data_IF_767710047776
#
_entry.id   IF_767710047776
#
_cell.length_a   1.000
_cell.length_b   1.000
_cell.length_c   1.000
_cell.angle_alpha   90.00
_cell.angle_beta   90.00
_cell.angle_gamma   90.00
#
_symmetry.space_group_name_H-M   'P 1'
#
loop_
_entity.id
_entity.type
_entity.pdbx_description
1 polymer ?
#
# COMPACT_ATOMS: atom_id res chain seq x y z
N UNK A 1 -13.78 -17.31 9.60
CA UNK A 1 -14.14 -15.88 10.10
C UNK A 1 -16.06 -16.24 10.22
N UNK A 2 -16.50 -17.26 9.44
CA UNK A 2 -17.90 -17.25 9.41
C UNK A 2 -18.84 -17.05 10.90
N UNK A 3 -20.10 -16.19 10.69
CA UNK A 3 -20.93 -16.59 12.34
C UNK A 3 -20.08 -15.59 13.12
N UNK A 4 -19.67 -14.82 13.35
CA UNK A 4 -18.79 -14.12 14.24
C UNK A 4 -19.81 -12.64 14.66
N UNK A 5 -20.13 -12.22 13.43
CA UNK A 5 -20.69 -10.86 12.83
C UNK A 5 -19.85 -10.14 12.98
N UNK A 6 -18.90 -10.08 12.02
CA UNK A 6 -17.41 -9.14 11.89
C UNK A 6 -17.82 -8.65 10.53
N UNK A 7 -18.44 -9.12 9.98
CA UNK A 7 -18.46 -8.58 8.25
C UNK A 7 -19.11 -6.97 8.25
N UNK A 8 -18.03 -5.92 7.50
CA UNK A 8 -18.77 -4.13 7.50
C UNK A 8 -19.53 -4.33 5.94
N UNK A 9 -19.37 -5.34 5.49
CA UNK A 9 -19.88 -5.67 3.96
C UNK A 9 -19.34 -6.84 2.82
N UNK A 10 -20.08 -6.97 1.90
CA UNK A 10 -19.95 -7.74 0.97
C UNK A 10 -19.48 -7.06 -0.37
N UNK A 11 -17.86 -7.22 -0.81
CA UNK A 11 -17.57 -7.14 -2.27
C UNK A 11 -18.28 -7.96 -3.25
N UNK A 12 -18.70 -7.27 -4.23
CA UNK A 12 -19.02 -8.02 -5.29
C UNK A 12 -18.10 -8.55 -6.43
N UNK A 13 -16.81 -7.83 -6.45
CA UNK A 13 -15.94 -8.72 -7.37
C UNK A 13 -14.44 -9.30 -6.38
N UNK A 14 -14.65 -10.26 -6.06
CA UNK A 14 -13.15 -10.34 -4.99
C UNK A 14 -11.72 -9.89 -5.30
N UNK A 15 -11.58 -9.86 -6.96
CA UNK A 15 -10.30 -9.13 -7.58
C UNK A 15 -10.40 -7.63 -6.74
N UNK A 16 -10.94 -7.11 -6.72
CA UNK A 16 -11.05 -5.60 -6.02
C UNK A 16 -11.02 -5.72 -4.67
N UNK A 17 -11.76 -6.79 -4.39
CA UNK A 17 -11.46 -6.88 -2.61
C UNK A 17 -10.11 -7.16 -2.37
N UNK A 18 -9.38 -7.77 -2.96
CA UNK A 18 -7.93 -8.07 -2.99
C UNK A 18 -6.82 -7.13 -3.26
N UNK A 19 -7.46 -6.12 -4.06
CA UNK A 19 -6.26 -4.76 -4.87
C UNK A 19 -6.66 -4.03 -3.31
N UNK A 20 -7.95 -3.65 -2.67
CA UNK A 20 -8.31 -2.96 -2.02
C UNK A 20 -7.67 -3.57 -0.53
N UNK A 21 -7.28 -4.51 -0.16
CA UNK A 21 -6.21 -5.31 0.85
C UNK A 21 -4.71 -4.60 0.82
N UNK A 22 -4.68 -4.76 -0.80
CA UNK A 22 -2.95 -4.14 -0.69
C UNK A 22 -3.33 -2.74 -0.27
N UNK A 23 -3.76 -1.81 -0.33
CA UNK A 23 -4.09 -0.38 -0.81
C UNK A 23 -4.61 -0.22 1.06
N UNK A 24 -5.39 -1.25 1.45
CA UNK A 24 -5.55 -0.86 2.81
C UNK A 24 -6.37 0.30 3.50
N UNK A 25 -6.98 0.78 2.38
CA UNK A 25 -8.39 1.40 2.47
C UNK A 25 -9.32 1.56 1.45
N UNK A 26 -10.45 2.47 1.28
CA UNK A 26 -11.07 2.28 0.42
C UNK A 26 -12.55 3.04 0.29
N UNK A 27 -13.64 2.63 -0.91
CA UNK A 27 -14.89 2.79 -0.75
C UNK A 27 -16.08 1.83 -0.96
N UNK A 28 -17.07 1.54 0.16
CA UNK A 28 -18.06 0.48 -0.44
C UNK A 28 -18.82 1.38 -0.62
N UNK A 29 -19.56 1.33 -2.30
CA UNK A 29 -20.68 1.52 -2.50
C UNK A 29 -21.80 0.19 -2.23
N UNK A 30 -22.76 0.69 -1.92
CA UNK A 30 -24.10 -0.12 -1.49
C UNK A 30 -24.87 -0.03 -2.92
N UNK A 31 -25.90 -0.91 -3.15
CA UNK A 31 -26.52 -0.57 -3.81
C UNK A 31 -27.89 0.50 -3.84
N UNK A 32 -28.27 0.61 -2.80
CA UNK A 32 -28.65 1.92 -2.35
C UNK A 32 -28.21 2.95 -3.35
N UNK A 33 -26.69 3.12 -3.34
CA UNK A 33 -26.10 4.50 -3.51
C UNK A 33 -25.33 5.09 -2.02
N UNK A 34 -25.52 4.33 -1.25
CA UNK A 34 -24.62 4.95 0.27
C UNK A 34 -23.24 4.60 0.38
N UNK A 35 -22.19 5.12 0.87
CA UNK A 35 -21.07 4.75 0.35
C UNK A 35 -20.43 4.64 2.16
N UNK A 36 -19.83 3.31 2.35
CA UNK A 36 -19.15 3.77 3.56
C UNK A 36 -18.00 3.37 3.21
N UNK A 37 -17.21 4.51 4.06
CA UNK A 37 -15.39 4.00 3.99
C UNK A 37 -14.87 3.11 4.65
N UNK A 38 -13.71 2.32 4.64
CA UNK A 38 -12.98 1.93 5.51
C UNK A 38 -11.47 2.09 5.39
N UNK A 39 -11.04 1.79 6.31
CA UNK A 39 -9.48 1.69 6.37
C UNK A 39 -8.99 0.57 7.18
N UNK A 40 -7.51 0.77 7.02
CA UNK A 40 -6.64 -0.54 7.83
C UNK A 40 -7.39 -0.22 9.31
N UNK A 41 -7.37 -1.48 10.16
CA UNK A 41 -7.73 -1.72 11.65
C UNK A 41 -6.64 -2.72 11.73
N UNK A 42 -5.94 -3.54 11.10
CA UNK A 42 -5.29 -4.58 11.20
C UNK A 42 -4.78 -5.59 10.29
N UNK A 43 -3.72 -6.85 10.74
CA UNK A 43 -3.40 -7.39 9.58
C UNK A 43 -3.26 -9.07 10.68
N UNK A 44 -3.40 -10.46 9.90
CA UNK A 44 -3.00 -11.26 10.18
C UNK A 44 -1.69 -11.80 10.16
N UNK A 45 -0.59 -11.26 10.32
CA UNK A 45 0.72 -11.16 10.86
C UNK A 45 1.58 -11.99 9.69
N UNK A 46 0.83 -12.21 8.40
CA UNK A 46 1.70 -13.44 7.34
C UNK A 46 2.00 -12.21 6.41
N UNK A 47 3.90 -12.25 6.19
CA UNK A 47 4.22 -11.99 5.42
C UNK A 47 3.67 -11.26 3.61
N UNK A 48 3.66 -10.36 3.10
CA UNK A 48 3.04 -9.92 2.25
C UNK A 48 3.48 -10.65 0.63
N UNK A 49 2.97 -11.02 -0.07
CA UNK A 49 3.49 -11.62 -1.29
C UNK A 49 3.17 -11.10 -2.90
N UNK A 50 3.91 -10.21 -3.19
CA UNK A 50 3.51 -9.75 -4.81
C UNK A 50 2.89 -10.28 -5.59
N UNK A 51 1.94 -10.74 -5.65
CA UNK A 51 1.50 -11.90 -7.18
C UNK A 51 1.97 -11.33 -8.68
N UNK A 52 2.36 -9.78 -8.39
CA UNK A 52 2.71 -9.29 -10.03
C UNK A 52 4.17 -10.12 -10.25
N UNK A 53 5.00 -10.04 -9.18
CA UNK A 53 6.58 -10.67 -9.68
C UNK A 53 6.12 -12.22 -9.81
N UNK A 54 4.87 -12.62 -9.27
CA UNK A 54 5.27 -14.28 -9.01
C UNK A 54 4.10 -14.72 -10.60
N UNK A 55 3.67 -13.70 -10.92
CA UNK A 55 3.02 -13.77 -12.34
C UNK A 55 4.31 -13.50 -13.29
N UNK A 56 4.87 -12.86 -13.25
CA UNK A 56 6.31 -12.42 -14.61
C UNK A 56 7.00 -13.37 -14.32
N UNK A 57 7.16 -13.76 -13.10
CA UNK A 57 8.55 -15.16 -13.01
C UNK A 57 7.65 -16.38 -13.56
N UNK A 58 6.06 -16.38 -13.85
CA UNK A 58 5.33 -17.64 -14.40
C UNK A 58 5.49 -17.07 -15.99
N UNK A 59 5.72 -16.30 -16.09
CA UNK A 59 5.36 -16.33 -17.88
C UNK A 59 3.77 -15.63 -18.08
N UNK A 60 3.22 -15.91 -16.80
CA UNK A 60 1.69 -14.64 -17.61
C UNK A 60 1.17 -13.26 -17.73
N UNK A 61 2.11 -12.61 -17.09
CA UNK A 61 2.33 -11.34 -17.48
C UNK A 61 3.56 -10.78 -18.23
N UNK A 62 3.57 -10.05 -19.10
CA UNK A 62 4.96 -9.40 -19.58
C UNK A 62 4.52 -8.62 -20.77
N UNK A 63 5.80 -8.69 -21.65
CA UNK A 63 5.64 -8.30 -23.34
C UNK A 63 5.89 -9.21 -24.42
N UNK A 64 5.52 -10.77 -24.04
CA UNK A 64 6.03 -11.78 -24.89
C UNK A 64 4.41 -12.42 -25.32
N UNK A 65 4.41 -12.52 -26.32
CA UNK A 65 3.16 -13.22 -27.06
C UNK A 65 2.39 -13.92 -26.28
N UNK A 66 1.08 -13.74 -26.09
CA UNK A 66 0.13 -15.08 -25.43
C UNK A 66 0.46 -14.29 -23.72
N UNK A 67 1.22 -13.17 -23.30
CA UNK A 67 1.10 -12.92 -22.01
C UNK A 67 -0.06 -11.78 -21.95
N UNK A 68 -0.47 -11.49 -20.52
CA UNK A 68 -1.25 -10.18 -20.14
C UNK A 68 -0.09 -8.99 -20.13
N UNK A 69 -0.63 -7.97 -20.07
CA UNK A 69 0.13 -6.53 -20.14
C UNK A 69 1.26 -6.91 -18.41
N UNK A 70 2.25 -6.60 -18.51
CA UNK A 70 2.55 -6.26 -16.91
C UNK A 70 2.26 -5.17 -15.93
N UNK A 71 1.07 -4.42 -16.50
CA UNK A 71 0.13 -3.38 -15.68
C UNK A 71 -0.42 -4.12 -14.61
N UNK A 72 -0.96 -3.36 -13.84
CA UNK A 72 -2.16 -3.53 -12.80
C UNK A 72 -3.28 -4.34 -13.66
N UNK A 73 -3.53 -3.64 -15.01
CA UNK A 73 -4.67 -3.76 -15.63
C UNK A 73 -4.61 -5.18 -16.14
N UNK A 74 -3.36 -5.44 -16.27
CA UNK A 74 -3.17 -6.66 -17.16
C UNK A 74 -3.22 -7.83 -16.45
N UNK A 75 -2.46 -7.58 -14.90
CA UNK A 75 -3.01 -8.40 -13.33
C UNK A 75 -4.29 -8.60 -13.27
N UNK A 76 -5.31 -7.83 -13.20
CA UNK A 76 -6.81 -7.71 -12.90
C UNK A 76 -7.34 -8.83 -14.12
N UNK A 77 -6.96 -8.12 -15.38
CA UNK A 77 -7.58 -9.26 -16.41
C UNK A 77 -7.36 -10.49 -16.38
N UNK A 78 -6.23 -10.79 -16.18
CA UNK A 78 -5.57 -12.43 -15.85
C UNK A 78 -5.97 -12.95 -14.93
N UNK A 79 -6.74 -12.24 -13.57
CA UNK A 79 -7.77 -12.92 -12.65
C UNK A 79 -8.90 -13.16 -12.69
N UNK A 80 -9.49 -12.23 -13.79
CA UNK A 80 -10.91 -12.50 -14.21
C UNK A 80 -11.11 -13.57 -14.81
N UNK A 81 -10.13 -13.58 -15.88
CA UNK A 81 -10.19 -14.69 -16.97
C UNK A 81 -10.24 -15.89 -16.58
N UNK A 82 -9.30 -16.02 -15.65
CA UNK A 82 -9.27 -17.45 -15.06
C UNK A 82 -9.33 -17.62 -13.49
N UNK A 83 -10.84 -17.19 -13.17
CA UNK A 83 -11.08 -17.17 -11.59
C UNK A 83 -11.12 -18.66 -10.89
N UNK A 84 -10.58 -19.31 -11.33
CA UNK A 84 -10.24 -20.65 -10.41
C UNK A 84 -8.46 -20.30 -10.11
N UNK A 85 -7.58 -20.11 -11.29
CA UNK A 85 -5.74 -20.03 -11.51
C UNK A 85 -5.83 -18.27 -10.57
N UNK A 86 -6.66 -17.67 -10.68
CA UNK A 86 -6.79 -15.81 -10.27
C UNK A 86 -7.11 -16.63 -8.77
N UNK A 87 -7.72 -17.30 -7.98
CA UNK A 87 -8.01 -17.32 -6.58
C UNK A 87 -6.83 -17.90 -6.08
N UNK A 88 -6.49 -19.41 -6.20
CA UNK A 88 -4.75 -19.65 -5.82
C UNK A 88 -4.06 -18.75 -5.96
N UNK A 89 -3.79 -18.02 -7.62
CA UNK A 89 -2.65 -16.76 -7.23
C UNK A 89 -2.95 -16.06 -6.14
N UNK A 90 -3.91 -15.47 -5.85
CA UNK A 90 -4.45 -14.37 -4.66
C UNK A 90 -3.87 -14.58 -3.39
N UNK A 91 -4.24 -16.49 -3.37
CA UNK A 91 -4.37 -17.26 -2.06
C UNK A 91 -2.81 -17.17 -1.53
N UNK A 92 -1.61 -17.20 -3.02
CA UNK A 92 0.07 -17.00 -2.64
C UNK A 92 0.21 -15.77 -1.89
N UNK A 93 -0.69 -14.62 -1.39
CA UNK A 93 -0.25 -13.40 -0.38
C UNK A 93 -1.38 -13.91 0.77
N UNK A 94 -0.45 -14.74 1.54
CA UNK A 94 -1.16 -14.98 2.51
C UNK A 94 -1.31 -14.24 3.76
N UNK A 95 -0.82 -12.44 3.96
CA UNK A 95 -1.38 -11.76 4.35
C UNK A 95 -2.80 -11.23 4.07
N UNK A 96 -3.50 -10.97 5.19
CA UNK A 96 -5.12 -10.66 5.40
C UNK A 96 -4.88 -9.34 6.26
N UNK A 97 -5.91 -8.43 5.65
CA UNK A 97 -5.88 -7.16 5.71
C UNK A 97 -7.28 -7.02 6.38
N UNK A 98 -7.49 -6.85 7.91
CA UNK A 98 -9.01 -6.29 8.34
C UNK A 98 -8.90 -4.57 8.04
N UNK A 99 -10.25 -4.37 8.35
CA UNK A 99 -10.57 -3.06 8.22
C UNK A 99 -11.65 -2.64 9.55
N UNK A 100 -11.72 -1.21 9.58
CA UNK A 100 -12.39 -0.65 10.44
C UNK A 100 -13.33 0.71 9.57
N UNK A 101 -14.61 0.92 9.49
CA UNK A 101 -15.17 2.26 9.61
C UNK A 101 -15.31 3.40 9.43
N UNK A 102 -14.38 3.76 8.63
CA UNK A 102 -13.76 5.61 9.03
C UNK A 102 -15.04 6.55 8.56
N UNK A 103 -14.92 7.72 9.87
CA UNK A 103 -16.13 8.59 10.40
C UNK A 103 -15.34 10.10 10.06
N UNK A 104 -14.05 10.14 10.21
CA UNK A 104 -13.02 11.27 9.96
C UNK A 104 -12.75 11.62 8.74
N UNK A 105 -11.85 12.94 8.27
CA UNK A 105 -11.62 13.37 7.36
C UNK A 105 -10.28 12.36 5.98
N UNK A 106 -9.89 11.61 6.74
CA UNK A 106 -8.81 10.65 5.73
C UNK A 106 -8.53 9.39 6.54
N UNK A 107 -7.66 8.51 5.32
CA UNK A 107 -7.32 7.28 6.36
C UNK A 107 -6.64 7.50 7.50
N UNK A 108 -6.31 6.56 8.35
CA UNK A 108 -5.39 6.97 9.36
C UNK A 108 -4.36 5.29 8.95
N UNK A 109 -3.09 6.01 9.07
CA UNK A 109 -1.81 5.63 8.91
C UNK A 109 -1.05 4.76 9.96
N UNK A 110 -0.08 3.42 10.01
CA UNK A 110 0.54 3.62 10.93
C UNK A 110 0.81 4.21 12.16
N UNK A 111 0.97 5.11 11.78
CA UNK A 111 1.21 6.05 13.36
C UNK A 111 -0.32 6.51 14.33
N UNK A 112 -1.06 5.90 13.36
CA UNK A 112 -2.33 6.28 13.95
C UNK A 112 -3.50 7.61 14.03
N UNK A 113 -2.16 8.45 13.43
CA UNK A 113 -2.82 9.74 12.61
C UNK A 113 -3.42 9.37 11.28
N UNK A 114 -4.15 10.58 11.09
CA UNK A 114 -4.44 11.10 9.89
C UNK A 114 -3.45 10.99 9.08
N UNK A 115 -3.50 10.71 7.61
CA UNK A 115 -2.19 10.72 6.59
C UNK A 115 -2.68 11.84 6.00
N UNK A 116 -1.99 13.19 4.86
CA UNK A 116 -2.08 13.64 4.36
C UNK A 116 -1.36 13.68 3.27
N UNK A 117 -2.07 14.18 1.98
CA UNK A 117 -1.45 13.94 0.82
C UNK A 117 -0.95 15.04 0.15
N UNK A 118 0.92 14.71 -0.18
CA UNK A 118 2.05 15.06 -0.24
C UNK A 118 2.57 15.46 0.92
N UNK A 119 2.20 14.88 2.16
CA UNK A 119 3.15 14.68 3.29
C UNK A 119 3.20 13.60 3.90
N UNK A 120 2.33 12.33 4.04
CA UNK A 120 3.07 10.96 4.54
C UNK A 120 3.13 10.36 3.22
N UNK A 121 4.40 9.45 3.91
CA UNK A 121 5.44 8.53 3.16
C UNK A 121 5.62 7.09 3.88
N UNK A 122 4.69 5.97 3.61
CA UNK A 122 4.94 4.69 4.21
C UNK A 122 6.75 4.38 4.14
N UNK A 123 6.96 4.00 4.86
CA UNK A 123 7.99 3.38 5.25
C UNK A 123 8.33 1.55 5.38
N UNK A 124 9.44 1.42 6.20
CA UNK A 124 10.15 -0.09 6.52
C UNK A 124 10.25 0.54 7.78
N UNK A 125 9.63 0.09 8.84
CA UNK A 125 9.75 0.63 10.58
C UNK A 125 11.16 0.35 11.06
N UNK A 126 11.40 -1.27 10.42
CA UNK A 126 12.39 -1.94 11.09
C UNK A 126 14.00 -1.15 10.73
N UNK A 127 14.00 0.05 9.54
CA UNK A 127 15.25 1.01 9.26
C UNK A 127 14.57 2.89 9.22
N UNK A 128 13.06 3.18 9.44
CA UNK A 128 12.89 4.23 9.42
C UNK A 128 11.96 4.61 10.66
N UNK A 129 12.21 4.85 11.31
CA UNK A 129 10.95 5.30 13.11
C UNK A 129 10.01 6.00 12.55
N UNK A 130 8.62 5.61 13.01
CA UNK A 130 7.65 6.54 12.59
C UNK A 130 7.62 7.78 12.98
N UNK A 131 7.12 8.45 12.77
CA UNK A 131 6.64 9.91 12.86
C UNK A 131 8.51 10.88 12.52
N UNK A 132 9.33 10.47 11.67
CA UNK A 132 10.53 10.94 11.49
C UNK A 132 10.41 11.45 10.36
N UNK A 133 10.98 12.83 10.05
CA UNK A 133 10.82 13.60 8.86
C UNK A 133 12.29 12.71 8.07
N UNK A 134 11.69 12.72 6.99
CA UNK A 134 12.82 11.81 5.47
C UNK A 134 12.32 12.77 4.36
N UNK A 135 13.81 13.24 4.32
CA UNK A 135 13.77 14.28 3.13
C UNK A 135 14.42 12.78 1.77
N UNK A 136 13.47 13.18 0.77
CA UNK A 136 13.53 12.20 -0.62
C UNK A 136 14.48 13.13 -1.61
N UNK A 137 15.66 12.82 -1.90
CA UNK A 137 16.58 13.51 -2.60
C UNK A 137 16.33 12.44 -4.34
N UNK A 138 15.65 12.42 -4.95
CA UNK A 138 14.82 11.59 -5.83
C UNK A 138 14.84 12.63 -7.37
N UNK A 139 14.92 11.72 -8.38
CA UNK A 139 14.54 11.95 -9.84
C UNK A 139 13.34 12.14 -10.19
N UNK A 140 12.64 12.48 -9.64
CA UNK A 140 10.85 12.58 -9.59
C UNK A 140 10.82 13.96 -8.85
N UNK A 141 10.40 15.03 -9.39
CA UNK A 141 10.39 16.39 -8.94
C UNK A 141 9.08 16.35 -8.33
N UNK A 142 8.15 15.77 -8.41
CA UNK A 142 6.71 15.65 -7.85
C UNK A 142 6.94 14.93 -6.23
N UNK A 143 8.32 14.08 -5.82
CA UNK A 143 8.29 13.23 -5.04
C UNK A 143 9.99 13.96 -4.15
N UNK A 144 10.61 14.38 -5.04
CA UNK A 144 11.36 15.09 -4.41
C UNK A 144 11.49 16.40 -3.15
N UNK A 145 11.87 15.80 -2.02
CA UNK A 145 11.70 16.99 -1.06
C UNK A 145 11.30 16.35 0.86
N UNK A 146 10.54 17.17 1.33
CA UNK A 146 10.54 16.62 2.45
C UNK A 146 9.17 15.80 2.75
N UNK A 147 9.33 14.88 3.66
CA UNK A 147 8.07 13.75 3.68
C UNK A 147 7.91 13.50 5.42
N UNK A 148 7.05 12.57 5.94
CA UNK A 148 6.91 12.46 7.40
C UNK A 148 6.55 11.42 7.59
N UNK A 149 7.21 10.16 7.74
CA UNK A 149 6.86 8.68 7.92
C UNK A 149 5.88 8.17 9.04
N UNK A 150 4.53 8.61 8.30
CA UNK A 150 3.56 8.69 9.40
C UNK A 150 2.95 6.80 8.87
N UNK A 151 3.04 6.24 7.80
CA UNK A 151 2.37 5.21 7.37
C UNK A 151 3.16 3.92 7.28
N UNK A 152 2.96 2.77 7.03
CA UNK A 152 3.73 1.68 6.53
C UNK A 152 2.70 0.32 5.93
N UNK A 153 3.78 -0.50 4.80
CA UNK A 153 3.05 -1.11 4.12
C UNK A 153 3.99 -2.33 3.56
N UNK A 154 2.64 -3.45 3.36
CA UNK A 154 4.25 -4.59 3.33
C UNK A 154 4.71 -4.88 2.26
N UNK A 155 4.45 -4.64 1.27
CA UNK A 155 5.06 -3.80 0.27
C UNK A 155 6.82 -3.14 0.06
N UNK A 156 6.46 -2.39 1.73
CA UNK A 156 7.65 -1.18 1.91
C UNK A 156 8.76 -1.29 3.12
N UNK A 157 9.55 -2.74 2.23
CA UNK A 157 10.89 -3.19 2.85
C UNK A 157 12.10 -2.77 2.00
N UNK A 158 12.79 -2.49 3.38
CA UNK A 158 14.23 -2.07 3.10
C UNK A 158 14.52 -1.03 3.63
N UNK A 159 16.03 -0.69 3.84
CA UNK A 159 16.60 0.97 4.32
C UNK A 159 16.14 2.11 3.29
N UNK A 160 15.76 2.06 1.84
CA UNK A 160 15.66 3.17 0.95
C UNK A 160 14.92 2.24 -0.04
N UNK A 161 13.44 1.91 0.63
CA UNK A 161 12.21 1.98 0.10
C UNK A 161 10.88 2.80 0.71
N UNK A 162 10.70 3.65 0.01
CA UNK A 162 9.78 4.64 0.31
C UNK A 162 8.12 4.41 -0.47
N UNK A 163 7.04 4.44 -0.16
CA UNK A 163 5.81 4.72 -0.90
C UNK A 163 5.20 6.22 -0.39
N UNK A 164 4.78 7.05 -1.60
CA UNK A 164 4.58 8.66 -1.44
C UNK A 164 3.11 8.24 -1.69
N UNK A 165 2.26 9.37 -0.47
CA UNK A 165 0.77 9.31 -0.17
C UNK A 165 0.32 11.12 -0.97
N UNK A 166 -0.30 10.54 -1.76
CA UNK A 166 -0.70 11.53 -2.96
C UNK A 166 -2.19 12.50 -2.85
N UNK A 167 -2.48 11.29 -1.73
CA UNK A 167 -4.64 11.75 -1.45
C UNK A 167 -5.48 10.94 -2.06
N UNK A 168 -6.80 11.57 -2.57
CA UNK A 168 -7.86 11.27 -3.25
C UNK A 168 -7.87 11.89 -4.27
N UNK A 169 -8.51 11.21 -5.39
CA UNK A 169 -8.81 11.81 -6.85
C UNK A 169 -7.77 12.04 -8.06
N UNK A 170 -8.56 11.82 -9.27
CA UNK A 170 -7.36 11.84 -10.57
C UNK A 170 -6.48 11.87 -10.30
N UNK A 171 -6.04 13.45 -9.94
CA UNK A 171 -4.17 13.41 -10.16
C UNK A 171 -3.70 12.72 -9.13
N UNK A 172 -4.28 12.63 -7.66
CA UNK A 172 -3.56 11.25 -6.83
C UNK A 172 -3.08 10.05 -8.03
N UNK A 173 -4.23 9.69 -8.31
CA UNK A 173 -3.77 8.48 -9.21
C UNK A 173 -3.13 8.52 -10.03
N UNK A 174 -3.33 9.60 -11.29
CA UNK A 174 -2.45 9.99 -12.15
C UNK A 174 -0.45 9.71 -11.58
N UNK A 175 -0.15 10.99 -10.43
CA UNK A 175 0.70 10.58 -10.23
C UNK A 175 1.12 9.39 -9.57
N UNK A 176 0.44 8.92 -8.53
CA UNK A 176 0.91 7.01 -8.20
C UNK A 176 1.01 6.31 -8.88
N UNK A 177 -0.12 5.90 -9.86
CA UNK A 177 0.02 5.08 -10.61
C UNK A 177 1.33 5.02 -12.30
N UNK A 178 2.14 6.24 -11.88
CA UNK A 178 3.31 6.25 -12.70
C UNK A 178 4.29 6.35 -11.75
N UNK A 179 4.20 6.30 -10.66
CA UNK A 179 5.71 7.00 -9.20
C UNK A 179 6.50 5.54 -9.39
N UNK A 180 7.58 5.87 -9.76
CA UNK A 180 8.71 5.15 -9.90
C UNK A 180 10.23 6.09 -9.71
N UNK A 181 10.66 6.17 -8.71
CA UNK A 181 11.95 7.04 -8.46
C UNK A 181 12.76 6.93 -8.15
N UNK A 182 14.32 7.41 -8.51
CA UNK A 182 15.27 6.68 -8.07
C UNK A 182 15.56 7.53 -7.36
N UNK A 183 16.37 7.48 -6.17
CA UNK A 183 17.65 8.20 -5.55
C UNK A 183 17.56 8.30 -4.00
N UNK A 184 17.77 8.62 -2.85
CA UNK A 184 18.40 8.66 -1.61
C UNK A 184 17.10 9.50 -0.27
N UNK A 185 17.18 8.76 0.66
CA UNK A 185 16.48 9.30 1.61
C UNK A 185 17.22 9.52 2.23
N UNK A 186 17.41 10.94 3.17
CA UNK A 186 17.85 11.28 4.50
C UNK A 186 16.74 11.09 5.70
N UNK A 187 16.93 10.27 6.48
CA UNK A 187 16.33 10.52 7.73
C UNK A 187 16.74 11.38 8.98
N UNK A 188 15.87 12.37 9.29
CA UNK A 188 15.62 13.63 10.10
C UNK A 188 15.84 12.66 11.74
N UNK A 189 16.62 12.94 12.31
CA UNK A 189 16.56 12.81 13.61
C UNK A 189 17.03 13.84 14.59
N UNK A 190 16.24 13.93 15.76
CA UNK A 190 16.74 14.91 16.72
C UNK A 190 17.83 15.16 17.31
N UNK A 191 18.80 15.73 17.34
CA UNK A 191 19.83 16.08 17.89
C UNK A 191 20.39 14.96 19.18
N UNK A 192 19.75 14.90 19.97
CA UNK A 192 19.40 14.33 21.50
C UNK A 192 19.32 12.89 20.97
N UNK A 193 18.58 12.50 20.63
CA UNK A 193 18.54 10.79 19.39
C UNK A 193 20.28 10.51 18.84
N UNK A 194 20.67 11.69 17.84
CA UNK A 194 21.58 11.01 17.37
C UNK A 194 22.93 10.88 18.66
N UNK A 195 22.48 12.18 19.57
CA UNK A 195 23.70 12.33 20.73
C UNK A 195 24.27 10.56 21.12
N UNK A 196 22.66 10.24 21.59
CA UNK A 196 22.55 8.98 22.29
C UNK A 196 22.95 7.50 21.79
N UNK A 197 22.60 7.93 20.18
CA UNK A 197 23.19 6.42 19.33
C UNK A 197 24.53 6.36 19.22
N UNK A 198 25.22 7.33 18.97
CA UNK A 198 26.68 8.23 19.21
C UNK A 198 27.64 8.14 20.53
N UNK A 199 26.66 8.24 21.68
CA UNK A 199 27.31 8.00 22.71
C UNK A 199 27.70 6.73 23.69
N UNK A 200 26.98 6.03 22.95
CA UNK A 200 27.09 4.21 23.59
C UNK A 200 28.36 3.83 22.86
N UNK A 201 29.11 4.48 22.76
CA UNK A 201 30.55 3.60 22.63
C UNK A 201 31.60 3.79 24.02
#
# INVERSE_FOLDING_TARGET
LIGKGLEIGWAADPVEMFFLQIQGSGRLRAPDGSVIRIGYAGQNGYPYTGIGSLMRERGLIGSGPGQYDGSLQGIQKYLRDFPDAGRRLMQQNRSFVFFRELTGPGPVGALNVPVTGRATVAVDPAFVPLGAPVWLDVDRAEADGLWVAQDTGGAINGANRFDTFWGAGADARRIAGGMSARGKALVLLPKGVLARLSGQR
#
